data_IF_462914247724
#
_entry.id   IF_462914247724
#
_cell.length_a   1.000
_cell.length_b   1.000
_cell.length_c   1.000
_cell.angle_alpha   90.00
_cell.angle_beta   90.00
_cell.angle_gamma   90.00
#
_symmetry.space_group_name_H-M   'P 1'
#
loop_
_entity.id
_entity.type
_entity.pdbx_description
1 polymer ?
#
# COMPACT_ATOMS: atom_id res chain seq x y z
N UNK A 1 -66.82 36.95 35.59
CA UNK A 1 -65.74 37.20 35.51
C UNK A 1 -64.53 35.96 35.47
N UNK A 2 -63.27 35.66 34.64
CA UNK A 2 -63.55 36.53 33.10
C UNK A 2 -61.94 35.26 32.97
N UNK A 3 -62.72 34.92 31.51
CA UNK A 3 -61.44 34.70 31.03
C UNK A 3 -61.44 32.92 31.06
N UNK A 4 -61.38 31.65 29.40
CA UNK A 4 -61.25 31.51 28.47
C UNK A 4 -59.55 31.48 28.29
N UNK A 5 -58.85 30.79 27.72
CA UNK A 5 -57.28 30.71 26.92
C UNK A 5 -57.36 28.98 27.13
N UNK A 6 -57.76 28.55 26.09
CA UNK A 6 -57.48 27.70 25.03
C UNK A 6 -56.07 28.09 24.49
N UNK A 7 -55.16 26.75 24.98
CA UNK A 7 -54.19 26.73 24.47
C UNK A 7 -53.65 25.71 23.02
N UNK A 8 -53.71 26.67 22.47
CA UNK A 8 -53.75 25.42 20.84
C UNK A 8 -52.31 24.35 21.09
N UNK A 9 -52.37 23.11 21.03
CA UNK A 9 -51.60 22.47 20.65
C UNK A 9 -51.42 22.18 19.14
N UNK A 10 -50.48 23.14 18.85
CA UNK A 10 -49.65 23.51 17.60
C UNK A 10 -48.43 22.30 17.72
N UNK A 11 -48.83 21.24 17.83
CA UNK A 11 -48.07 20.31 16.92
C UNK A 11 -47.58 20.22 15.40
N UNK A 12 -47.37 21.27 14.83
CA UNK A 12 -46.37 21.00 13.55
C UNK A 12 -46.00 19.73 13.30
N UNK A 13 -46.53 19.38 12.16
CA UNK A 13 -45.67 18.80 11.45
C UNK A 13 -44.42 19.25 11.03
N UNK A 14 -43.42 18.98 11.79
CA UNK A 14 -41.94 18.25 10.94
C UNK A 14 -41.86 17.29 10.30
N UNK A 15 -42.35 17.26 9.19
CA UNK A 15 -41.78 16.65 7.88
C UNK A 15 -40.32 16.49 7.65
N UNK A 16 -40.03 15.33 8.62
CA UNK A 16 -38.31 15.30 8.15
C UNK A 16 -38.21 14.69 6.53
N UNK A 17 -38.57 15.79 6.14
CA UNK A 17 -37.90 15.89 4.10
C UNK A 17 -36.32 14.97 4.50
N UNK A 18 -36.85 13.63 4.36
CA UNK A 18 -35.54 12.57 3.57
C UNK A 18 -34.64 12.98 2.56
N UNK A 19 -33.92 14.23 2.87
CA UNK A 19 -33.32 14.82 1.75
C UNK A 19 -32.32 13.50 1.57
N UNK A 20 -32.75 12.82 0.15
CA UNK A 20 -31.91 11.56 -0.11
C UNK A 20 -30.41 12.52 -0.63
N UNK A 21 -29.74 12.29 -0.06
CA UNK A 21 -28.02 12.83 -0.34
C UNK A 21 -27.87 12.12 -1.48
N UNK A 22 -28.28 13.01 -2.82
CA UNK A 22 -27.92 12.63 -4.17
C UNK A 22 -26.53 12.04 -4.07
N UNK A 23 -26.29 10.65 -4.44
CA UNK A 23 -24.69 10.20 -4.52
C UNK A 23 -23.69 11.36 -5.70
N UNK A 24 -23.29 12.40 -5.31
CA UNK A 24 -22.05 12.52 -6.04
C UNK A 24 -21.84 11.69 -6.86
N UNK A 25 -21.76 11.35 -7.97
CA UNK A 25 -21.14 9.78 -8.87
C UNK A 25 -19.79 10.26 -8.32
N UNK A 26 -19.45 8.71 -7.01
CA UNK A 26 -18.19 8.48 -6.50
C UNK A 26 -17.38 8.81 -7.59
N UNK A 27 -16.41 9.29 -8.23
CA UNK A 27 -15.15 9.89 -9.26
C UNK A 27 -14.31 8.13 -9.24
N UNK A 28 -14.65 7.67 -10.42
CA UNK A 28 -14.01 6.68 -10.69
C UNK A 28 -12.29 6.75 -10.50
N UNK A 29 -12.12 5.63 -9.21
CA UNK A 29 -11.20 5.75 -8.64
C UNK A 29 -9.69 6.04 -9.96
N UNK A 30 -9.83 5.58 -11.10
CA UNK A 30 -9.38 5.24 -12.48
C UNK A 30 -8.95 6.87 -12.78
N UNK A 31 -9.69 7.77 -12.20
CA UNK A 31 -9.67 9.40 -12.32
C UNK A 31 -8.95 10.47 -11.21
N UNK A 32 -8.53 9.43 -10.39
CA UNK A 32 -7.95 10.15 -9.37
C UNK A 32 -6.66 9.22 -8.59
N UNK A 33 -5.77 10.82 -9.77
CA UNK A 33 -4.24 10.16 -9.36
C UNK A 33 -3.57 10.21 -8.02
N UNK A 34 -4.53 10.77 -6.96
CA UNK A 34 -3.94 10.95 -5.53
C UNK A 34 -3.42 12.49 -4.88
N UNK A 35 -3.27 13.30 -6.12
CA UNK A 35 -2.60 14.99 -5.88
C UNK A 35 -3.33 15.84 -5.13
N UNK A 36 -4.81 15.57 -4.85
CA UNK A 36 -5.36 16.54 -4.04
C UNK A 36 -5.73 16.30 -2.69
N UNK A 37 -5.16 14.88 -2.47
CA UNK A 37 -5.52 14.49 -0.69
C UNK A 37 -3.62 14.45 -0.63
N UNK A 38 -2.75 14.34 -1.17
CA UNK A 38 -1.48 14.12 -0.84
C UNK A 38 -1.38 14.78 0.63
N UNK A 39 -0.46 14.12 1.52
CA UNK A 39 0.29 15.02 2.47
C UNK A 39 1.24 16.27 2.15
N UNK A 40 1.12 17.22 2.99
CA UNK A 40 1.83 18.51 3.04
C UNK A 40 3.38 18.30 2.62
N UNK A 41 4.00 18.73 1.75
CA UNK A 41 5.50 17.98 1.75
C UNK A 41 6.40 18.86 0.04
N UNK A 42 6.94 17.97 0.29
CA UNK A 42 7.94 18.11 -1.21
C UNK A 42 8.46 16.87 -1.61
N UNK A 43 7.74 16.32 -2.97
CA UNK A 43 7.77 14.73 -3.48
C UNK A 43 9.22 14.56 -3.47
N UNK A 44 9.88 13.37 -2.70
CA UNK A 44 11.01 13.22 -2.80
C UNK A 44 11.90 12.31 -3.82
N UNK A 45 11.17 12.34 -5.21
CA UNK A 45 12.12 11.88 -6.40
C UNK A 45 11.59 12.86 -7.43
N UNK A 46 11.23 14.31 -7.08
CA UNK A 46 10.78 15.37 -7.99
C UNK A 46 11.63 14.99 -9.62
N UNK A 47 12.60 14.81 -9.45
CA UNK A 47 13.73 14.36 -10.91
C UNK A 47 13.09 13.26 -11.81
N UNK A 48 12.60 12.45 -10.94
CA UNK A 48 12.43 10.65 -11.54
C UNK A 48 12.52 10.37 -12.89
N UNK A 49 11.35 11.51 -13.20
CA UNK A 49 11.09 11.01 -14.35
C UNK A 49 11.74 12.65 -15.48
N UNK A 50 12.73 12.55 -15.41
CA UNK A 50 13.42 13.99 -16.18
C UNK A 50 13.96 13.12 -17.51
N UNK A 51 13.67 13.19 -18.64
CA UNK A 51 14.30 12.81 -19.76
C UNK A 51 13.85 11.62 -20.20
N UNK A 52 12.51 11.35 -20.04
CA UNK A 52 11.19 10.08 -20.25
C UNK A 52 10.79 10.49 -22.22
N UNK A 53 11.29 10.00 -22.77
CA UNK A 53 10.33 10.32 -24.26
C UNK A 53 8.88 10.37 -23.85
N UNK A 54 8.11 9.19 -22.83
CA UNK A 54 6.75 9.84 -22.71
C UNK A 54 6.65 9.53 -21.31
N UNK A 55 5.82 10.72 -20.52
CA UNK A 55 5.35 10.95 -19.00
C UNK A 55 3.70 10.00 -18.28
N UNK A 56 3.44 9.48 -17.78
CA UNK A 56 2.33 9.45 -17.04
C UNK A 56 1.57 10.66 -16.92
N UNK A 57 0.63 10.69 -17.92
CA UNK A 57 -0.50 12.16 -18.09
C UNK A 57 -1.25 12.62 -16.66
N UNK A 58 -1.10 11.73 -15.61
CA UNK A 58 -1.47 11.94 -14.48
C UNK A 58 -0.30 12.52 -13.29
N UNK A 59 0.04 13.25 -12.00
CA UNK A 59 0.34 13.70 -10.97
C UNK A 59 0.79 12.02 -10.50
N UNK A 60 2.08 11.89 -10.16
CA UNK A 60 2.72 10.79 -10.05
C UNK A 60 3.41 10.86 -8.85
N UNK A 61 2.98 10.00 -7.65
CA UNK A 61 3.00 10.13 -6.40
C UNK A 61 4.79 10.17 -5.80
N UNK A 62 4.67 10.91 -5.24
CA UNK A 62 6.55 11.06 -5.08
C UNK A 62 6.99 11.49 -5.89
N UNK A 63 7.14 11.92 -6.75
CA UNK A 63 7.51 12.64 -7.91
C UNK A 63 6.63 14.21 -8.56
N UNK A 64 5.37 14.16 -8.48
CA UNK A 64 4.95 15.42 -8.18
C UNK A 64 4.49 15.82 -7.01
N UNK A 65 3.84 15.00 -6.38
CA UNK A 65 3.45 15.66 -4.86
C UNK A 65 3.85 14.39 -3.75
N UNK A 66 4.04 15.05 -2.77
CA UNK A 66 4.92 14.49 -1.22
C UNK A 66 3.81 12.98 -0.92
N UNK A 67 4.27 12.20 -0.42
CA UNK A 67 4.21 10.86 0.10
C UNK A 67 4.78 10.53 1.79
N UNK A 68 4.09 9.80 2.40
CA UNK A 68 5.35 9.41 4.00
C UNK A 68 4.56 10.54 4.53
N UNK A 69 5.29 10.95 5.76
CA UNK A 69 4.85 11.48 6.58
C UNK A 69 4.77 13.11 6.62
N UNK A 70 3.43 13.53 6.54
CA UNK A 70 3.67 15.03 6.47
C UNK A 70 4.87 15.92 6.79
N UNK A 71 5.24 16.99 5.84
CA UNK A 71 6.33 17.64 6.03
C UNK A 71 5.81 18.46 7.32
N UNK A 72 6.72 19.12 8.83
CA UNK A 72 6.56 19.71 10.01
C UNK A 72 6.06 18.91 10.88
N UNK A 73 5.34 17.57 10.49
CA UNK A 73 4.84 16.82 11.89
C UNK A 73 5.85 16.52 12.76
N UNK A 74 5.55 17.11 13.96
CA UNK A 74 5.78 16.59 15.04
C UNK A 74 5.71 15.25 15.60
N UNK A 75 6.64 14.04 15.24
CA UNK A 75 6.50 12.60 15.66
C UNK A 75 6.68 12.46 17.20
N UNK A 76 5.79 11.87 18.04
CA UNK A 76 5.93 11.16 19.04
C UNK A 76 6.39 10.14 19.65
N UNK A 77 6.86 9.43 20.41
CA UNK A 77 7.84 8.65 20.95
C UNK A 77 6.62 7.54 21.38
N UNK A 78 6.96 6.21 20.58
CA UNK A 78 5.76 4.79 20.41
C UNK A 78 6.25 4.10 22.41
N UNK A 79 7.37 4.84 23.29
CA UNK A 79 7.12 4.40 24.16
C UNK A 79 6.15 4.95 25.14
N UNK A 80 5.37 6.40 24.77
CA UNK A 80 4.59 7.18 25.66
C UNK A 80 3.23 6.86 25.11
N UNK A 81 2.83 6.08 24.18
CA UNK A 81 1.43 5.43 23.85
C UNK A 81 0.84 5.07 25.24
N UNK A 82 -0.28 5.51 25.13
CA UNK A 82 -1.40 5.15 26.54
C UNK A 82 -2.45 5.17 25.51
N UNK A 83 -3.10 4.69 24.41
CA UNK A 83 -4.40 4.13 24.07
C UNK A 83 -4.89 3.37 24.62
N UNK A 84 -6.17 3.01 24.70
CA UNK A 84 -6.98 1.66 25.43
C UNK A 84 -6.81 0.35 24.57
N UNK A 85 -6.40 -0.56 25.17
CA UNK A 85 -6.10 -1.84 24.20
C UNK A 85 -4.69 -2.05 23.43
N UNK A 86 -3.92 -1.38 24.09
CA UNK A 86 -2.48 -1.05 23.08
C UNK A 86 -1.72 -1.14 24.28
N UNK A 87 -0.40 -2.27 24.49
CA UNK A 87 0.30 -2.47 25.52
C UNK A 87 1.41 -1.55 24.67
N UNK A 88 2.73 -1.39 25.74
CA UNK A 88 3.94 -0.98 24.51
C UNK A 88 4.89 -2.09 25.83
N UNK A 89 5.56 -2.46 24.81
CA UNK A 89 6.65 -3.37 25.36
C UNK A 89 7.71 -3.26 24.98
N UNK A 90 8.36 -2.06 26.14
CA UNK A 90 9.66 -1.80 25.90
C UNK A 90 11.33 -2.54 25.54
N UNK A 91 10.53 -3.55 26.58
CA UNK A 91 12.02 -4.61 26.50
C UNK A 91 12.19 -4.99 24.93
N UNK A 92 11.16 -5.86 24.00
CA UNK A 92 10.92 -5.90 23.25
C UNK A 92 10.79 -5.25 21.99
N UNK A 93 10.62 -3.63 22.44
CA UNK A 93 10.60 -2.55 20.94
C UNK A 93 9.64 -2.34 19.96
N UNK A 94 8.08 -3.79 20.78
CA UNK A 94 7.07 -3.28 20.04
C UNK A 94 5.91 -3.32 21.08
N UNK A 95 5.27 -2.12 20.13
CA UNK A 95 3.72 -1.60 20.17
C UNK A 95 2.87 -3.12 20.10
N UNK A 96 2.00 -3.68 21.19
CA UNK A 96 1.10 -4.39 20.91
C UNK A 96 -0.51 -4.14 21.24
N UNK A 97 -0.94 -4.22 19.98
CA UNK A 97 -2.48 -3.85 19.83
C UNK A 97 -3.76 -4.85 19.98
N UNK A 98 -4.07 -4.60 20.94
CA UNK A 98 -5.17 -6.19 21.67
C UNK A 98 -6.58 -5.68 21.20
N UNK A 99 -7.25 -4.32 21.54
CA UNK A 99 -8.43 -3.77 20.95
C UNK A 99 -8.60 -3.32 19.47
N UNK A 100 -9.89 -3.23 18.78
CA UNK A 100 -10.66 -2.60 17.88
C UNK A 100 -10.42 -1.62 17.67
N UNK A 101 -10.65 -0.82 16.54
CA UNK A 101 -10.56 0.27 16.36
C UNK A 101 -9.39 1.38 16.76
N UNK A 102 -8.48 0.78 16.95
CA UNK A 102 -6.91 1.21 17.16
C UNK A 102 -6.85 2.46 16.57
N UNK A 103 -6.17 3.31 16.63
CA UNK A 103 -5.33 4.70 15.72
C UNK A 103 -4.35 4.99 16.73
N UNK A 104 -3.06 4.44 15.89
CA UNK A 104 -1.50 4.91 16.04
C UNK A 104 -1.14 6.17 15.21
N UNK A 105 -1.03 7.21 15.11
CA UNK A 105 -0.89 8.24 14.71
C UNK A 105 -0.16 9.28 15.01
N UNK A 106 0.90 9.95 14.42
CA UNK A 106 1.69 10.40 14.74
C UNK A 106 3.37 10.15 15.20
N UNK A 107 3.89 8.82 15.15
CA UNK A 107 4.65 8.24 16.17
C UNK A 107 6.04 8.31 15.32
N UNK A 108 7.76 8.34 15.89
CA UNK A 108 8.42 7.56 15.66
C UNK A 108 8.90 6.61 16.15
N UNK A 109 8.06 5.56 15.37
CA UNK A 109 8.93 3.88 15.36
C UNK A 109 10.17 4.05 14.97
N UNK A 110 10.74 4.59 14.64
CA UNK A 110 12.36 4.50 14.27
C UNK A 110 13.32 5.26 15.26
N UNK A 111 12.95 5.41 16.35
CA UNK A 111 13.65 6.20 17.43
C UNK A 111 14.32 4.64 18.39
N UNK A 112 15.03 4.97 19.05
CA UNK A 112 15.59 4.07 19.90
C UNK A 112 15.61 2.69 19.35
N UNK A 113 16.15 2.81 17.90
CA UNK A 113 16.99 1.79 16.94
C UNK A 113 15.73 0.66 16.64
N UNK A 114 14.51 1.12 16.32
CA UNK A 114 13.66 0.93 15.89
C UNK A 114 12.50 0.25 16.71
N UNK A 115 11.38 0.78 16.08
CA UNK A 115 10.00 -0.12 16.80
C UNK A 115 9.20 -0.66 15.97
N UNK A 116 8.37 -1.92 16.39
CA UNK A 116 7.44 -2.64 15.27
C UNK A 116 6.17 -2.59 16.09
N UNK A 117 5.37 -2.62 15.54
CA UNK A 117 3.83 -2.79 16.27
C UNK A 117 3.39 -4.01 15.71
N UNK A 118 2.51 -5.24 16.49
CA UNK A 118 1.68 -6.22 16.42
C UNK A 118 0.46 -5.91 17.00
N UNK A 119 -0.55 -6.74 15.76
CA UNK A 119 -1.47 -6.60 15.82
C UNK A 119 -2.54 -8.20 15.73
N UNK A 120 -2.46 -8.59 17.31
CA UNK A 120 -3.43 -9.52 17.61
C UNK A 120 -4.55 -10.01 16.89
N UNK A 121 -4.56 -11.25 16.99
CA UNK A 121 -5.97 -12.00 16.27
C UNK A 121 -6.85 -11.72 16.86
N UNK A 122 -8.09 -11.47 15.81
CA UNK A 122 -9.16 -11.31 16.85
C UNK A 122 -9.37 -9.33 16.53
N UNK A 123 -8.39 -8.51 16.32
CA UNK A 123 -8.66 -7.13 16.08
C UNK A 123 -8.78 -6.74 14.52
N UNK A 124 -9.66 -5.73 14.61
CA UNK A 124 -9.92 -5.33 13.43
C UNK A 124 -9.97 -3.83 13.23
N UNK A 125 -10.25 -3.16 12.47
CA UNK A 125 -10.16 -1.27 11.91
C UNK A 125 -8.57 -0.49 12.47
N UNK A 126 -7.67 -1.41 12.91
CA UNK A 126 -6.91 -0.43 12.99
C UNK A 126 -6.19 0.51 11.97
N UNK A 127 -5.82 1.95 12.45
CA UNK A 127 -5.36 2.46 11.67
C UNK A 127 -3.85 3.18 12.15
N UNK A 128 -2.89 2.88 11.54
CA UNK A 128 -1.71 3.17 11.94
C UNK A 128 -1.25 4.67 10.55
N UNK A 129 -1.10 5.79 10.92
CA UNK A 129 -0.82 7.09 10.22
C UNK A 129 0.14 7.67 10.66
N UNK A 130 0.67 8.67 9.51
CA UNK A 130 1.88 9.94 9.59
C UNK A 130 2.61 9.64 10.32
N UNK A 131 3.19 8.14 10.70
CA UNK A 131 4.14 7.59 11.13
C UNK A 131 5.22 7.54 10.88
N UNK A 132 6.58 7.28 11.16
CA UNK A 132 7.84 6.78 10.95
C UNK A 132 8.64 6.14 11.25
N UNK A 133 8.83 4.59 10.35
CA UNK A 133 9.27 3.21 10.81
C UNK A 133 10.74 3.21 10.52
N UNK A 134 11.56 2.50 10.90
CA UNK A 134 12.80 2.20 10.89
C UNK A 134 13.33 0.90 11.28
N UNK A 135 13.54 0.01 10.13
CA UNK A 135 14.22 -1.45 10.92
C UNK A 135 15.90 -1.14 11.41
N UNK A 136 15.98 -0.35 12.43
CA UNK A 136 17.05 -0.41 12.79
C UNK A 136 17.82 -1.18 13.47
N UNK A 137 18.75 -0.86 14.48
CA UNK A 137 19.43 -2.21 15.50
C UNK A 137 18.60 -2.97 16.33
N UNK A 138 17.31 -2.80 16.30
CA UNK A 138 16.16 -3.86 16.93
C UNK A 138 16.10 -4.84 16.02
N UNK A 139 15.96 -4.85 14.71
CA UNK A 139 15.49 -5.73 13.84
C UNK A 139 14.24 -6.00 13.67
N UNK A 140 13.64 -5.27 13.92
CA UNK A 140 11.67 -5.51 14.24
C UNK A 140 11.03 -5.42 13.28
N UNK A 141 9.97 -6.23 13.01
CA UNK A 141 9.15 -5.74 11.99
C UNK A 141 7.93 -4.60 12.16
N UNK A 142 8.18 -3.72 11.28
CA UNK A 142 7.65 -2.55 11.44
C UNK A 142 5.87 -3.03 11.38
N UNK A 143 5.31 -3.37 11.05
CA UNK A 143 3.79 -3.32 11.14
C UNK A 143 3.50 -5.18 10.94
N UNK A 144 3.91 -6.05 12.35
CA UNK A 144 3.50 -6.81 11.75
C UNK A 144 2.06 -7.71 12.57
N UNK A 145 0.61 -8.35 11.53
CA UNK A 145 -0.38 -8.80 11.87
C UNK A 145 -0.79 -9.95 11.85
N UNK A 146 -1.04 -10.77 13.07
CA UNK A 146 -1.41 -11.95 13.32
C UNK A 146 -2.64 -12.37 11.91
N UNK A 147 -2.47 -13.47 12.19
CA UNK A 147 -3.19 -14.73 11.83
C UNK A 147 -4.91 -14.81 12.32
N UNK A 148 -5.72 -14.23 11.63
CA UNK A 148 -6.83 -13.79 12.17
C UNK A 148 -7.39 -12.34 12.85
N UNK A 149 -6.39 -11.77 12.45
CA UNK A 149 -6.96 -10.27 12.82
C UNK A 149 -7.63 -10.13 11.41
N UNK A 150 -8.30 -9.04 11.61
CA UNK A 150 -8.78 -8.10 10.75
C UNK A 150 -8.60 -6.70 9.94
N UNK A 151 -9.82 -6.26 9.48
CA UNK A 151 -8.85 -4.97 8.59
C UNK A 151 -7.96 -4.05 8.91
N UNK A 152 -6.91 -3.03 8.24
CA UNK A 152 -6.07 -2.44 8.50
C UNK A 152 -6.09 -1.65 7.29
N UNK A 153 -5.30 -0.06 7.95
CA UNK A 153 -5.10 0.97 7.43
C UNK A 153 -4.08 1.40 7.99
N UNK A 154 -3.11 2.16 6.78
CA UNK A 154 -1.73 2.16 6.71
C UNK A 154 -1.93 3.22 5.86
N UNK A 155 -1.31 4.73 6.06
CA UNK A 155 -1.65 6.12 5.39
C UNK A 155 -0.45 6.71 6.03
N UNK A 156 0.06 7.62 4.58
CA UNK A 156 0.92 8.65 5.27
C UNK A 156 2.28 8.24 6.15
N UNK A 157 2.79 7.12 6.13
CA UNK A 157 3.69 6.20 7.15
C UNK A 157 5.05 6.13 5.89
N UNK A 158 6.13 6.48 6.82
CA UNK A 158 7.52 6.72 6.05
C UNK A 158 7.92 4.95 6.59
N UNK A 159 8.12 4.24 5.78
CA UNK A 159 9.25 3.08 6.19
C UNK A 159 10.90 2.77 5.59
N UNK A 160 11.85 3.28 6.27
CA UNK A 160 12.67 3.01 6.24
C UNK A 160 13.49 1.30 6.16
N UNK A 161 13.61 0.63 5.45
CA UNK A 161 13.96 -1.08 5.96
C UNK A 161 15.80 -0.91 6.04
N UNK A 162 16.60 0.16 6.21
CA UNK A 162 17.31 -0.33 7.20
C UNK A 162 18.93 -0.78 6.34
N UNK A 163 18.94 -1.24 5.28
CA UNK A 163 19.48 -2.04 4.08
C UNK A 163 20.56 -3.82 4.66
N UNK A 164 19.32 -4.61 4.19
CA UNK A 164 20.08 -5.61 4.66
C UNK A 164 20.11 -6.59 5.80
N UNK A 165 19.13 -6.17 6.58
CA UNK A 165 19.31 -7.04 8.24
C UNK A 165 18.42 -8.18 7.85
N UNK A 166 19.07 -9.35 8.60
CA UNK A 166 18.44 -10.41 8.16
C UNK A 166 16.68 -11.18 8.54
N UNK A 167 16.37 -10.49 9.78
CA UNK A 167 15.18 -11.26 10.22
C UNK A 167 14.01 -10.40 9.73
N UNK A 168 13.82 -9.12 8.85
CA UNK A 168 12.95 -8.29 8.54
C UNK A 168 12.49 -8.55 6.76
N UNK A 169 11.66 -9.81 6.88
CA UNK A 169 11.25 -10.10 5.42
C UNK A 169 10.41 -9.14 4.51
N UNK A 170 9.32 -8.69 5.43
CA UNK A 170 8.39 -7.49 5.05
C UNK A 170 8.77 -6.30 6.14
N UNK A 171 8.19 -4.99 5.44
CA UNK A 171 8.27 -3.71 6.16
C UNK A 171 7.05 -4.09 6.58
N UNK A 172 5.89 -4.93 6.12
CA UNK A 172 4.50 -4.33 6.57
C UNK A 172 3.63 -5.88 6.47
N UNK A 173 4.12 -6.50 7.27
CA UNK A 173 2.87 -8.26 7.28
C UNK A 173 1.81 -8.50 7.34
N UNK A 174 1.16 -8.76 6.22
CA UNK A 174 -0.48 -8.46 6.74
C UNK A 174 -0.66 -9.96 6.62
N UNK A 175 -1.74 -10.33 7.73
CA UNK A 175 -1.72 -11.66 7.94
C UNK A 175 -3.38 -12.09 8.10
N UNK A 176 -4.25 -10.77 8.05
CA UNK A 176 -5.64 -10.62 8.65
C UNK A 176 -6.36 -11.10 7.13
N UNK A 177 -8.14 -10.41 7.33
CA UNK A 177 -8.86 -10.94 6.75
C UNK A 177 -9.52 -9.80 6.36
N UNK A 178 -10.35 -9.25 5.94
CA UNK A 178 -11.15 -7.99 5.57
C UNK A 178 -10.12 -6.95 4.71
N UNK A 179 -10.71 -5.47 4.56
CA UNK A 179 -10.15 -4.48 4.25
C UNK A 179 -8.63 -4.19 4.85
N UNK A 180 -7.51 -4.40 3.40
CA UNK A 180 -6.10 -3.93 3.76
C UNK A 180 -6.41 -2.42 2.86
N UNK A 181 -5.56 -1.40 3.57
CA UNK A 181 -5.68 -0.24 2.73
C UNK A 181 -4.23 0.48 3.03
N UNK A 182 -3.41 0.49 2.22
CA UNK A 182 -2.05 0.96 2.01
C UNK A 182 -2.04 2.35 1.28
N UNK A 183 -2.20 3.19 1.72
CA UNK A 183 -1.94 5.06 0.94
C UNK A 183 -1.26 5.98 0.99
N UNK A 184 -0.40 6.59 0.29
CA UNK A 184 0.76 7.78 0.38
C UNK A 184 1.88 7.17 1.45
N UNK A 185 1.65 6.05 1.16
CA UNK A 185 3.13 5.64 2.34
C UNK A 185 4.26 5.98 1.21
N UNK A 186 5.57 6.08 2.10
CA UNK A 186 6.80 5.82 1.49
C UNK A 186 7.50 4.37 2.39
N UNK A 187 8.14 3.37 1.07
CA UNK A 187 8.97 2.70 1.22
C UNK A 187 10.16 2.18 0.69
N UNK A 188 11.13 2.41 1.48
CA UNK A 188 12.97 2.78 1.44
C UNK A 188 13.57 1.26 1.45
N UNK A 189 14.28 1.15 1.01
CA UNK A 189 15.37 -0.02 1.18
C UNK A 189 15.21 -0.85 2.20
N UNK A 190 13.56 -1.75 1.73
CA UNK A 190 13.07 -2.80 2.21
C UNK A 190 14.96 -3.95 1.99
N UNK A 191 14.53 -4.86 3.44
CA UNK A 191 15.43 -5.82 3.29
C UNK A 191 15.18 -7.23 2.26
N UNK A 192 13.80 -7.08 2.31
CA UNK A 192 13.15 -7.90 0.99
C UNK A 192 12.14 -7.30 0.57
N UNK A 193 10.95 -7.70 0.91
CA UNK A 193 9.22 -7.08 0.72
C UNK A 193 8.97 -5.59 0.95
N UNK A 194 8.30 -5.35 0.66
CA UNK A 194 7.67 -4.20 1.08
C UNK A 194 6.48 -4.25 1.97
N UNK A 195 5.26 -5.09 1.18
CA UNK A 195 4.26 -5.53 2.19
C UNK A 195 3.77 -7.23 1.21
N UNK A 196 3.86 -7.53 2.43
CA UNK A 196 3.74 -9.41 2.44
C UNK A 196 1.49 -9.66 2.66
N UNK A 197 1.03 -10.17 1.82
CA UNK A 197 -0.13 -10.75 2.58
C UNK A 197 0.05 -12.24 2.88
N UNK A 198 -0.32 -12.59 3.68
CA UNK A 198 0.02 -13.91 3.98
C UNK A 198 -1.46 -14.56 4.72
N UNK A 199 -2.34 -15.21 4.17
CA UNK A 199 -3.32 -16.36 4.72
C UNK A 199 -4.29 -15.15 4.45
N UNK A 200 -5.77 -15.56 5.16
CA UNK A 200 -6.55 -14.66 5.17
C UNK A 200 -7.42 -14.53 4.02
N UNK A 201 -8.57 -13.46 4.10
CA UNK A 201 -9.74 -13.17 2.78
C UNK A 201 -9.64 -11.78 2.97
N UNK A 202 -9.68 -11.05 1.86
CA UNK A 202 -9.19 -9.74 1.76
C UNK A 202 -9.27 -9.08 0.66
N UNK A 203 -9.60 -7.43 0.60
CA UNK A 203 -9.43 -6.39 -0.44
C UNK A 203 -8.55 -5.81 0.03
N UNK A 204 -7.20 -5.95 -0.76
CA UNK A 204 -6.38 -4.67 -0.99
C UNK A 204 -6.37 -3.94 -1.77
N UNK A 205 -6.16 -2.50 -1.03
CA UNK A 205 -5.84 -1.04 -1.83
C UNK A 205 -4.81 -0.34 -1.53
N UNK A 206 -3.93 -0.85 -2.45
CA UNK A 206 -2.67 -0.27 -2.62
C UNK A 206 -1.90 1.11 -3.34
N UNK A 207 -2.43 1.68 -2.84
CA UNK A 207 -2.40 3.16 -3.62
C UNK A 207 -1.82 4.39 -3.40
N UNK A 208 -1.24 5.02 -3.99
CA UNK A 208 -0.45 6.38 -4.30
C UNK A 208 0.81 5.92 -3.39
N UNK A 209 1.58 4.94 -3.28
CA UNK A 209 2.29 4.96 -2.29
C UNK A 209 3.70 4.97 -3.34
N UNK A 210 4.90 5.14 -2.57
CA UNK A 210 6.65 5.23 -3.24
C UNK A 210 6.81 3.73 -3.25
N UNK A 211 7.61 3.15 -3.67
CA UNK A 211 8.43 2.35 -3.24
C UNK A 211 9.90 2.28 -4.10
N UNK A 212 10.65 2.15 -3.71
CA UNK A 212 12.22 2.80 -3.71
C UNK A 212 13.45 1.71 -2.89
N UNK A 213 14.41 0.61 -4.25
CA UNK A 213 15.37 0.01 -3.61
C UNK A 213 15.08 -0.95 -2.57
N UNK A 214 13.97 -1.99 -3.30
CA UNK A 214 13.60 -2.92 -2.05
C UNK A 214 15.06 -4.22 -2.58
N UNK A 215 14.89 -5.13 -1.83
CA UNK A 215 15.74 -6.54 -1.54
C UNK A 215 17.29 -5.79 -1.49
N UNK A 216 17.59 -4.77 -0.23
CA UNK A 216 18.91 -4.07 0.11
C UNK A 216 19.74 -5.73 0.57
N UNK A 217 18.65 -6.81 0.98
CA UNK A 217 19.45 -7.89 1.26
C UNK A 217 20.10 -8.94 0.77
N UNK A 218 20.98 -9.51 0.15
CA UNK A 218 21.36 -10.21 -0.86
C UNK A 218 21.34 -11.66 -0.96
N UNK A 219 20.84 -11.75 -2.09
CA UNK A 219 19.87 -13.45 -2.35
C UNK A 219 18.36 -13.15 -2.47
N UNK A 220 18.19 -11.77 -2.07
CA UNK A 220 16.48 -11.35 -1.70
C UNK A 220 15.69 -11.70 -3.30
N UNK A 221 14.75 -11.93 -3.33
CA UNK A 221 14.05 -11.91 -4.08
C UNK A 221 12.34 -10.95 -3.74
N UNK A 222 12.77 -9.17 -3.66
CA UNK A 222 12.12 -8.79 -3.56
C UNK A 222 10.57 -8.12 -4.37
N UNK A 223 9.67 -7.71 -3.62
CA UNK A 223 8.59 -7.29 -4.14
C UNK A 223 7.54 -6.28 -3.99
N UNK A 224 7.14 -5.52 -4.84
CA UNK A 224 6.41 -3.94 -3.78
C UNK A 224 5.34 -4.47 -2.86
N UNK A 225 4.46 -5.69 -3.75
CA UNK A 225 3.57 -6.41 -2.87
C UNK A 225 3.69 -7.53 -3.11
N UNK A 226 3.69 -8.98 -2.00
CA UNK A 226 3.92 -10.14 -2.07
C UNK A 226 2.64 -10.68 -1.67
N UNK A 227 2.19 -12.04 -2.29
CA UNK A 227 0.81 -12.75 -1.92
C UNK A 227 1.32 -13.96 -1.49
N UNK A 228 0.66 -14.45 -0.59
CA UNK A 228 1.27 -16.12 -0.19
C UNK A 228 -0.14 -16.60 0.88
N UNK A 229 -0.99 -17.63 0.29
CA UNK A 229 -1.46 -18.34 0.85
C UNK A 229 -3.16 -17.64 1.04
N UNK A 230 -3.49 -16.69 0.21
CA UNK A 230 -4.66 -15.62 0.67
C UNK A 230 -5.75 -15.93 -0.28
N UNK A 231 -6.83 -15.73 0.06
CA UNK A 231 -7.66 -14.99 -1.12
C UNK A 231 -8.06 -13.64 -1.10
N UNK A 232 -7.64 -12.91 -2.31
CA UNK A 232 -8.42 -11.78 -2.28
C UNK A 232 -9.50 -11.29 -3.34
N UNK A 233 -9.83 -10.31 -3.26
CA UNK A 233 -10.96 -10.07 -4.41
C UNK A 233 -11.37 -8.30 -4.34
N UNK A 234 -11.38 -8.19 -5.64
CA UNK A 234 -11.80 -6.68 -5.73
C UNK A 234 -10.26 -5.87 -5.21
N UNK A 235 -9.65 -6.24 -5.28
CA UNK A 235 -8.07 -5.36 -5.21
C UNK A 235 -8.10 -4.22 -6.35
N UNK A 236 -6.95 -3.48 -5.69
CA UNK A 236 -6.46 -2.57 -6.43
C UNK A 236 -5.19 -2.15 -6.19
N UNK A 237 -4.34 -2.12 -7.07
CA UNK A 237 -2.76 -2.11 -7.01
C UNK A 237 -2.40 -0.92 -7.91
N UNK A 238 -2.39 0.44 -7.76
CA UNK A 238 -2.94 1.52 -8.33
C UNK A 238 -2.39 2.72 -8.41
N UNK A 239 -1.75 3.46 -9.04
CA UNK A 239 -1.17 4.99 -8.71
C UNK A 239 0.10 4.69 -8.19
N UNK A 240 0.62 3.84 -7.95
CA UNK A 240 2.04 3.73 -7.18
C UNK A 240 3.26 3.78 -7.92
N UNK A 241 4.08 4.14 -7.59
CA UNK A 241 5.80 4.42 -8.24
C UNK A 241 6.66 3.60 -7.84
N UNK A 242 6.82 3.12 -8.25
CA UNK A 242 8.29 1.52 -7.92
C UNK A 242 9.41 1.89 -8.60
N UNK A 243 10.48 2.45 -8.02
CA UNK A 243 12.01 2.91 -8.39
C UNK A 243 12.86 2.15 -7.59
N UNK A 244 13.21 1.02 -9.00
CA UNK A 244 14.55 0.57 -8.42
C UNK A 244 15.40 0.68 -9.26
N UNK A 245 16.48 1.41 -8.20
CA UNK A 245 17.76 1.96 -8.96
C UNK A 245 18.75 0.91 -9.00
N UNK A 246 18.56 -0.29 -7.83
CA UNK A 246 20.00 -1.50 -7.88
C UNK A 246 18.88 -2.78 -8.42
N UNK A 247 18.65 -3.30 -9.22
CA UNK A 247 18.08 -4.43 -9.80
C UNK A 247 18.28 -5.62 -8.98
N UNK A 248 17.61 -6.51 -8.38
CA UNK A 248 17.81 -7.67 -7.31
C UNK A 248 17.19 -8.65 -7.51
N UNK A 249 16.63 -9.11 -8.69
CA UNK A 249 15.78 -10.40 -8.97
C UNK A 249 13.94 -9.69 -8.71
N UNK A 250 14.00 -8.84 -7.73
CA UNK A 250 12.93 -7.81 -7.90
C UNK A 250 11.14 -8.25 -8.83
N UNK A 251 10.46 -8.56 -8.58
CA UNK A 251 9.19 -8.02 -8.76
C UNK A 251 8.76 -7.01 -8.96
N UNK A 252 8.36 -5.58 -9.37
CA UNK A 252 7.70 -4.47 -9.46
C UNK A 252 6.14 -5.02 -8.81
N UNK A 253 5.40 -5.12 -9.42
CA UNK A 253 4.27 -5.71 -8.36
C UNK A 253 4.50 -7.33 -8.75
N UNK A 254 3.93 -8.17 -7.55
CA UNK A 254 4.01 -9.39 -7.36
C UNK A 254 2.24 -9.56 -7.84
N UNK A 255 1.66 -9.99 -8.33
CA UNK A 255 0.27 -10.86 -7.60
C UNK A 255 0.68 -12.18 -8.18
N UNK A 256 1.13 -13.28 -7.28
CA UNK A 256 1.04 -14.58 -7.57
C UNK A 256 0.53 -15.35 -7.00
N UNK A 257 -0.38 -15.82 -7.41
CA UNK A 257 -1.41 -16.97 -6.45
C UNK A 257 -0.45 -18.55 -6.13
N UNK A 258 -0.21 -18.81 -4.92
CA UNK A 258 0.48 -19.86 -4.66
C UNK A 258 0.06 -20.24 -3.06
N UNK A 259 0.34 -21.56 -2.78
CA UNK A 259 -0.22 -22.20 -1.78
C UNK A 259 -1.34 -21.99 -0.94
N UNK A 260 -2.63 -22.39 -2.28
CA UNK A 260 -4.17 -22.76 -2.04
C UNK A 260 -4.80 -21.25 -2.67
N UNK A 261 -3.75 -20.09 -3.03
CA UNK A 261 -4.45 -18.61 -3.41
C UNK A 261 -4.98 -18.70 -4.01
N UNK A 262 -6.61 -18.17 -4.11
CA UNK A 262 -7.52 -17.56 -4.95
C UNK A 262 -7.44 -15.96 -4.92
N UNK A 263 -7.33 -15.56 -6.27
CA UNK A 263 -7.13 -13.96 -6.69
C UNK A 263 -8.16 -13.48 -7.85
N UNK A 264 -8.96 -12.49 -7.23
CA UNK A 264 -10.41 -12.21 -8.27
C UNK A 264 -10.61 -10.94 -8.34
N UNK A 265 -10.49 -10.46 -9.34
CA UNK A 265 -10.89 -9.06 -9.80
C UNK A 265 -9.78 -8.09 -9.66
N UNK A 266 -8.59 -8.24 -9.69
CA UNK A 266 -7.61 -7.38 -9.27
C UNK A 266 -7.38 -6.56 -10.14
N UNK A 267 -7.20 -5.10 -9.85
CA UNK A 267 -6.89 -4.36 -11.15
C UNK A 267 -5.19 -3.77 -10.49
N UNK A 268 -4.20 -3.67 -11.46
CA UNK A 268 -2.79 -3.08 -11.70
C UNK A 268 -2.90 -2.11 -12.43
N UNK A 269 -3.32 -0.73 -12.45
CA UNK A 269 -3.20 -0.08 -13.42
C UNK A 269 -2.55 1.47 -12.53
N UNK A 270 -2.22 2.15 -13.83
CA UNK A 270 -1.65 3.36 -13.62
C UNK A 270 -0.75 3.75 -12.81
N UNK A 271 0.35 2.26 -12.37
CA UNK A 271 1.18 2.84 -12.18
C UNK A 271 2.49 3.16 -12.85
N UNK A 272 3.72 3.82 -12.29
CA UNK A 272 4.77 4.19 -12.64
C UNK A 272 5.95 3.31 -12.04
N UNK A 273 6.48 2.21 -13.35
CA UNK A 273 7.71 1.31 -12.81
C UNK A 273 8.73 1.95 -13.62
N UNK A 274 9.52 2.09 -12.09
CA UNK A 274 11.30 2.57 -13.15
C UNK A 274 12.03 1.39 -12.85
N UNK A 275 12.56 0.56 -13.51
CA UNK A 275 13.77 -0.11 -13.82
C UNK A 275 15.23 0.02 -14.08
N UNK A 276 15.52 0.67 -13.41
CA UNK A 276 17.23 1.33 -13.85
C UNK A 276 18.18 0.13 -14.04
N UNK A 277 19.21 -0.41 -15.13
CA UNK A 277 20.23 -1.30 -15.81
C UNK A 277 21.36 -1.17 -14.46
N UNK A 278 21.21 -2.55 -13.68
CA UNK A 278 22.15 -2.37 -12.97
C UNK A 278 23.22 -3.17 -13.04
N UNK A 279 24.57 -3.30 -13.19
CA UNK A 279 25.57 -4.09 -13.73
C UNK A 279 25.95 -5.60 -13.31
N UNK A 280 25.37 -6.12 -12.02
CA UNK A 280 25.30 -7.32 -11.76
C UNK A 280 24.39 -8.64 -11.69
N UNK A 281 23.10 -7.70 -11.56
CA UNK A 281 21.42 -8.61 -11.25
C UNK A 281 20.52 -7.72 -11.98
N UNK A 282 19.87 -8.13 -12.54
CA UNK A 282 18.43 -7.46 -13.22
C UNK A 282 17.31 -7.63 -12.30
N UNK A 283 15.88 -6.52 -12.75
CA UNK A 283 14.69 -6.26 -12.09
C UNK A 283 14.25 -8.08 -12.73
N UNK A 284 13.47 -8.85 -12.18
CA UNK A 284 12.99 -9.94 -13.17
C UNK A 284 12.41 -9.50 -14.12
N UNK A 285 10.34 -8.60 -13.45
CA UNK A 285 9.98 -8.36 -14.44
C UNK A 285 9.36 -7.12 -13.47
N UNK A 286 8.84 -6.31 -14.62
CA UNK A 286 8.29 -4.34 -13.73
C UNK A 286 6.75 -5.69 -13.03
N UNK A 287 6.21 -6.77 -13.75
CA UNK A 287 4.39 -6.76 -13.25
C UNK A 287 4.86 -8.04 -13.59
N UNK A 288 4.33 -8.86 -12.55
CA UNK A 288 4.19 -10.27 -12.72
C UNK A 288 2.80 -11.24 -12.09
N UNK A 289 1.95 -11.84 -13.13
CA UNK A 289 0.79 -12.17 -12.92
C UNK A 289 0.97 -13.58 -12.99
N UNK A 290 1.01 -14.62 -12.02
CA UNK A 290 1.45 -15.87 -11.97
C UNK A 290 0.70 -16.93 -11.16
N UNK A 291 0.06 -18.26 -11.87
CA UNK A 291 -0.93 -18.62 -11.24
C UNK A 291 0.04 -19.88 -11.46
N UNK A 292 0.51 -20.45 -9.88
CA UNK A 292 0.94 -21.99 -9.82
C UNK A 292 0.06 -23.07 -9.92
N UNK A 293 0.17 -23.82 -10.14
CA UNK A 293 -1.29 -25.28 -10.40
C UNK A 293 -1.89 -25.39 -8.87
N UNK A 294 -3.32 -25.86 -9.28
CA UNK A 294 -3.65 -25.75 -8.50
C UNK A 294 -4.36 -24.75 -7.99
N UNK A 295 -4.01 -23.54 -8.11
CA UNK A 295 -3.91 -22.11 -7.52
C UNK A 295 -5.34 -21.40 -8.44
N UNK A 296 -5.49 -20.18 -8.37
CA UNK A 296 -6.54 -18.92 -8.96
C UNK A 296 -6.43 -18.06 -9.28
N UNK A 297 -6.02 -17.71 -10.43
CA UNK A 297 -5.94 -16.24 -11.12
C UNK A 297 -7.34 -15.77 -11.85
N UNK A 298 -8.18 -15.03 -11.42
CA UNK A 298 -9.24 -15.07 -12.60
C UNK A 298 -9.72 -13.12 -12.66
N UNK A 299 -9.98 -12.58 -13.68
CA UNK A 299 -10.62 -11.19 -14.22
C UNK A 299 -9.40 -10.36 -13.39
N UNK A 300 -8.14 -11.14 -13.71
CA UNK A 300 -6.98 -9.67 -13.64
C UNK A 300 -6.95 -8.68 -15.01
N UNK A 301 -6.81 -7.40 -14.25
CA UNK A 301 -6.48 -6.33 -15.36
C UNK A 301 -5.34 -5.72 -14.81
N UNK A 302 -4.38 -5.57 -15.96
CA UNK A 302 -2.88 -4.71 -15.96
C UNK A 302 -3.17 -3.69 -17.36
N UNK A 303 -3.72 -2.59 -16.93
CA UNK A 303 -3.62 -1.55 -17.52
C UNK A 303 -3.24 0.05 -17.39
N UNK A 304 -3.14 0.60 -18.75
CA UNK A 304 -2.65 2.25 -18.29
C UNK A 304 -0.89 1.89 -17.29
N UNK A 305 -0.19 1.06 -17.21
CA UNK A 305 0.70 1.37 -16.22
C UNK A 305 1.80 2.09 -17.53
N UNK A 306 2.93 2.69 -16.54
CA UNK A 306 4.18 3.17 -17.97
C UNK A 306 5.41 3.00 -17.23
N UNK A 307 5.91 2.16 -17.65
CA UNK A 307 6.99 1.06 -17.56
C UNK A 307 8.37 1.45 -18.34
N UNK A 308 9.45 2.01 -17.06
CA UNK A 308 11.11 2.00 -17.97
C UNK A 308 11.19 0.23 -17.07
N UNK A 309 11.46 -0.64 -18.32
CA UNK A 309 11.58 -2.12 -17.67
C UNK A 309 12.93 -2.02 -18.30
N UNK A 310 14.45 -1.09 -18.63
CA UNK A 310 15.63 -1.16 -19.27
C UNK A 310 16.26 -2.46 -18.33
N UNK A 311 15.95 -1.71 -17.06
CA UNK A 311 16.52 -2.34 -16.07
C UNK A 311 16.08 -4.10 -15.02
N UNK A 312 15.08 -4.73 -16.35
CA UNK A 312 14.42 -5.39 -16.22
C UNK A 312 14.50 -6.56 -17.13
N UNK A 313 14.22 -7.93 -16.82
CA UNK A 313 13.94 -8.93 -18.21
C UNK A 313 13.16 -8.66 -19.07
N UNK A 314 11.89 -7.55 -18.98
CA UNK A 314 10.77 -6.97 -19.12
C UNK A 314 10.10 -6.53 -18.49
N UNK A 315 8.95 -6.05 -19.05
CA UNK A 315 7.60 -5.15 -18.34
C UNK A 315 6.77 -6.47 -17.98
N UNK A 316 6.78 -7.97 -18.45
CA UNK A 316 5.88 -8.58 -17.82
C UNK A 316 6.40 -10.25 -17.70
N UNK A 317 6.16 -10.66 -16.80
CA UNK A 317 6.33 -12.09 -16.29
C UNK A 317 4.94 -12.78 -17.25
N UNK A 318 5.53 -13.75 -18.06
CA UNK A 318 4.86 -14.79 -18.68
C UNK A 318 3.25 -15.10 -18.04
N UNK A 319 2.24 -13.97 -18.36
CA UNK A 319 0.96 -13.78 -17.34
C UNK A 319 -0.10 -15.19 -17.34
N UNK A 320 -0.45 -15.83 -16.29
CA UNK A 320 -1.01 -16.94 -16.24
C UNK A 320 -2.00 -16.83 -15.29
N UNK A 321 -3.39 -17.65 -15.71
CA UNK A 321 -4.81 -17.62 -15.11
C UNK A 321 -5.82 -17.55 -16.81
N UNK A 322 -6.92 -16.89 -15.56
CA UNK A 322 -8.13 -16.74 -16.72
C UNK A 322 -8.68 -15.64 -16.64
N UNK A 323 -9.35 -15.10 -17.89
CA UNK A 323 -9.74 -13.61 -17.90
C UNK A 323 -8.84 -12.37 -17.54
N UNK A 324 -7.30 -12.51 -18.36
CA UNK A 324 -6.67 -11.70 -17.72
C UNK A 324 -6.63 -10.42 -18.86
N UNK A 325 -6.50 -9.15 -18.56
CA UNK A 325 -6.31 -8.06 -19.74
C UNK A 325 -5.40 -7.17 -19.27
N UNK A 326 -4.18 -7.16 -20.21
CA UNK A 326 -3.62 -6.46 -20.48
C UNK A 326 -3.26 -5.66 -21.65
N UNK A 327 -3.85 -4.26 -21.13
CA UNK A 327 -3.94 -3.15 -22.55
C UNK A 327 -3.90 -1.78 -21.48
N UNK A 328 -3.04 -0.74 -22.93
CA UNK A 328 -2.97 0.49 -22.97
C UNK A 328 -1.14 0.73 -21.92
N UNK A 329 -0.88 -0.39 -21.30
CA UNK A 329 0.66 -0.13 -20.82
C UNK A 329 1.87 0.62 -21.65
N UNK A 330 2.54 1.67 -21.07
CA UNK A 330 3.19 2.57 -22.44
C UNK A 330 4.76 2.18 -21.72
N UNK A 331 5.79 2.03 -22.50
CA UNK A 331 6.97 2.03 -22.15
C UNK A 331 7.64 3.29 -22.41
N UNK A 332 8.19 3.97 -21.10
CA UNK A 332 8.07 5.35 -21.20
C UNK A 332 9.37 6.07 -21.90
N UNK A 333 10.25 5.08 -21.98
CA UNK A 333 11.73 5.27 -23.26
C UNK A 333 11.13 5.63 -24.61
N UNK A 334 9.91 4.66 -25.28
CA UNK A 334 9.78 5.15 -26.16
C UNK A 334 8.30 4.90 -26.67
N UNK A 335 7.51 5.62 -25.54
CA UNK A 335 5.38 6.12 -25.59
C UNK A 335 5.11 4.94 -26.46
N UNK A 336 6.03 3.32 -26.90
CA UNK A 336 5.55 2.74 -27.32
C UNK A 336 4.05 1.69 -26.37
N UNK A 337 3.31 0.69 -26.57
CA UNK A 337 2.41 0.51 -25.92
C UNK A 337 3.39 -0.86 -25.89
N UNK A 338 2.86 -1.45 -24.51
CA UNK A 338 3.40 -2.60 -24.20
C UNK A 338 2.14 -3.65 -23.87
N UNK A 339 2.44 -4.82 -24.44
CA UNK A 339 1.80 -6.05 -24.59
C UNK A 339 0.19 -5.90 -24.54
N UNK A 340 -0.55 -6.09 -26.24
CA UNK A 340 -1.95 -5.83 -25.61
C UNK A 340 -1.82 -7.46 -25.56
N UNK A 341 -2.88 -7.93 -25.00
CA UNK A 341 -4.06 -9.11 -24.92
C UNK A 341 -4.97 -8.88 -24.33
#
# INVERSE_FOLDING_TARGET
MQHLRLFVVLLGLLEATCQRAGTADAADWRDVDGADNAPTGVPLMPTLLRGYGTRPPWKVAGVDYAVGVPLGMELKDPATISTPGVVVDVASHTVVVSASHVRLTGYDFGSAGGWGSYIEPGVTDTRITNSRFLVGINNVIPINVAAGAGSLTVVNNTFAGGGGRASVWALVNYNGSGSFIAKYNVFLDAPEDAIDFNSGSMRTIVMYNLFVNLGTRPGSHPDSVQYVSVRSYNSMISFNTIYQPNPSGMQGVQLQAQNGSTMNNTSIANNTIVAKAGTSVRMSYSIAVIQNPGNVINGVTVEGNYIDCSGAYGPFYPPSGRNLTFRGNVDMLTGRLLGSR
#
